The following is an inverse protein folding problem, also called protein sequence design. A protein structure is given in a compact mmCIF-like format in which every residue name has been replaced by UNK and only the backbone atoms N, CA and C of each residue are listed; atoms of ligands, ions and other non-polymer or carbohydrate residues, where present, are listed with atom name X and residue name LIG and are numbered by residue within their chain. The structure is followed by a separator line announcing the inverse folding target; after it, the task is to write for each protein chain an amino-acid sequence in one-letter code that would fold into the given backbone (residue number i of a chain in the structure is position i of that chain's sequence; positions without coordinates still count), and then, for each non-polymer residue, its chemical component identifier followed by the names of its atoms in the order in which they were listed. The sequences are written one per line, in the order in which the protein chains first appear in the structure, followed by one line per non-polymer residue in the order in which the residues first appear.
data_IF_201781392726
#
_entry.id   IF_201781392726
#
_cell.length_a   1.000
_cell.length_b   1.000
_cell.length_c   1.000
_cell.angle_alpha   90.00
_cell.angle_beta   90.00
_cell.angle_gamma   90.00
#
_symmetry.space_group_name_H-M   'P 1'
#
loop_
_entity.id
_entity.type
_entity.pdbx_description
1 polymer ?
#
# COMPACT_ATOMS: atom_id res chain seq x y z
N UNK A 1 -5.15 -5.10 -17.58
CA UNK A 1 -5.41 -5.39 -16.47
C UNK A 1 -4.55 -4.70 -14.98
N UNK A 2 -2.54 -4.88 -15.96
CA UNK A 2 -2.26 -4.52 -15.25
C UNK A 2 -1.99 -3.46 -14.50
N UNK A 3 -2.28 -2.32 -15.44
CA UNK A 3 -1.85 -1.04 -15.65
C UNK A 3 -3.09 -0.29 -14.63
N UNK A 4 -4.28 -0.60 -14.19
CA UNK A 4 -5.21 -0.55 -13.28
C UNK A 4 -4.29 -0.45 -11.71
N UNK A 5 -3.96 -1.88 -11.95
CA UNK A 5 -3.04 -2.05 -10.71
C UNK A 5 -1.97 -1.55 -10.25
N UNK A 6 -1.22 -0.97 -10.96
CA UNK A 6 -0.27 -0.12 -11.22
C UNK A 6 -0.67 1.31 -10.54
N UNK A 7 -1.36 1.86 -10.91
CA UNK A 7 -2.38 2.92 -10.27
C UNK A 7 -2.76 3.29 -9.17
N UNK A 8 -3.86 2.19 -8.60
CA UNK A 8 -3.78 1.87 -7.10
C UNK A 8 -3.28 1.45 -6.57
N UNK A 9 -2.18 0.95 -6.69
CA UNK A 9 -0.27 0.33 -6.17
C UNK A 9 0.12 2.24 -5.55
N UNK A 10 0.33 3.12 -6.65
CA UNK A 10 0.54 4.18 -6.89
C UNK A 10 -0.24 5.19 -5.55
N UNK A 11 -1.26 5.01 -5.95
CA UNK A 11 -1.78 6.01 -4.89
C UNK A 11 -2.06 5.54 -3.32
N UNK A 12 -2.00 4.24 -2.80
CA UNK A 12 -1.84 3.47 -1.87
C UNK A 12 -0.08 3.64 -1.10
N UNK A 13 0.71 3.96 -2.11
CA UNK A 13 1.66 4.53 -1.83
C UNK A 13 1.50 5.79 -1.24
N UNK A 14 1.41 6.71 -2.25
CA UNK A 14 0.95 8.25 -1.57
C UNK A 14 0.13 8.59 0.08
N UNK A 15 -0.95 7.47 0.06
CA UNK A 15 -1.27 7.36 1.00
C UNK A 15 -0.85 7.09 2.30
N UNK A 16 0.47 5.33 1.73
CA UNK A 16 0.66 5.45 3.24
C UNK A 16 2.02 6.67 3.85
N UNK A 17 2.57 7.24 2.61
CA UNK A 17 3.74 8.23 2.84
C UNK A 17 3.07 9.60 3.71
N UNK A 18 1.29 10.01 3.59
CA UNK A 18 0.72 10.61 3.85
C UNK A 18 -0.14 10.32 5.28
N UNK A 19 -0.40 9.22 5.35
CA UNK A 19 -0.96 8.78 6.51
C UNK A 19 0.27 9.04 7.61
N UNK A 20 -0.55 8.70 9.25
CA UNK A 20 0.20 9.05 10.58
C UNK A 20 -0.36 7.00 10.84
N UNK A 21 0.85 6.27 11.66
CA UNK A 21 0.44 4.83 11.61
C UNK A 21 -0.48 4.78 13.54
N UNK A 22 -0.58 5.71 14.18
CA UNK A 22 -1.30 6.19 14.91
C UNK A 22 -2.32 6.06 14.61
N UNK A 23 -3.31 6.32 13.23
CA UNK A 23 -4.40 6.40 12.81
C UNK A 23 -4.92 5.80 11.83
N UNK A 24 -3.81 5.22 10.95
CA UNK A 24 -3.84 4.09 9.95
C UNK A 24 -3.11 3.08 10.05
N UNK A 25 -3.79 2.19 9.82
CA UNK A 25 -2.69 0.62 8.76
C UNK A 25 -2.61 -0.03 7.47
N UNK A 26 -1.73 -0.67 7.44
CA UNK A 26 -1.45 -0.84 5.96
C UNK A 26 -2.70 -1.83 5.33
N UNK A 27 -3.38 -2.52 6.49
CA UNK A 27 -4.55 -3.26 5.81
C UNK A 27 -5.53 -2.70 5.54
N UNK A 28 -6.11 -0.90 5.83
CA UNK A 28 -7.21 -0.41 5.16
C UNK A 28 -6.71 0.37 4.14
N UNK A 29 -5.44 0.86 4.12
CA UNK A 29 -4.78 1.40 2.98
C UNK A 29 -4.94 0.22 1.97
N UNK A 30 -4.60 -0.63 1.87
CA UNK A 30 -5.06 -1.67 1.03
C UNK A 30 -6.26 -2.05 0.41
N UNK A 31 -7.14 -2.30 1.50
CA UNK A 31 -8.22 -2.53 1.23
C UNK A 31 -8.89 -1.03 0.99
N UNK A 32 -8.92 0.26 1.01
CA UNK A 32 -8.99 1.28 0.24
C UNK A 32 -8.69 1.88 -0.67
N UNK A 33 -7.71 0.86 -1.59
CA UNK A 33 -7.24 0.95 -2.99
C UNK A 33 -7.81 -0.45 -3.68
N UNK A 34 -8.31 -1.34 -3.11
CA UNK A 34 -9.05 -2.45 -3.81
C UNK A 34 -8.13 -3.88 -3.66
N UNK A 35 -6.92 -3.48 -3.25
CA UNK A 35 -6.47 -4.78 -2.40
C UNK A 35 -7.12 -5.81 -1.19
N UNK A 36 -7.94 -7.08 -1.65
CA UNK A 36 -8.37 -7.54 -0.80
C UNK A 36 -7.69 -7.99 0.24
N UNK A 37 -6.28 -8.22 -0.06
CA UNK A 37 -5.30 -9.39 0.87
C UNK A 37 -4.09 -9.03 1.09
N UNK A 38 -4.22 -8.01 2.39
CA UNK A 38 -2.80 -7.22 3.01
C UNK A 38 -1.71 -7.95 2.69
N UNK A 39 -1.22 -9.15 2.83
CA UNK A 39 -0.36 -10.04 2.52
C UNK A 39 0.16 -9.86 0.73
N UNK A 40 -1.02 -10.28 -0.12
CA UNK A 40 -0.35 -10.07 -1.14
C UNK A 40 -0.36 -8.20 -1.85
N UNK A 41 -0.77 -7.56 -1.42
CA UNK A 41 -0.31 -6.87 -1.72
C UNK A 41 1.12 -6.18 -0.83
N UNK A 42 1.53 -6.47 0.00
CA UNK A 42 2.49 -6.12 0.63
C UNK A 42 3.69 -7.07 -0.26
N UNK A 43 3.31 -7.63 -1.00
CA UNK A 43 4.22 -8.34 -1.58
C UNK A 43 4.55 -7.55 -3.45
N UNK A 44 3.12 -7.75 -3.95
CA UNK A 44 3.20 -6.33 -4.89
C UNK A 44 4.17 -5.27 -4.27
N UNK A 45 3.41 -4.96 -3.28
CA UNK A 45 3.99 -3.32 -3.20
C UNK A 45 5.83 -3.60 -3.35
N UNK A 46 6.21 -4.58 -2.61
CA UNK A 46 7.73 -4.84 -2.22
C UNK A 46 7.99 -5.40 -3.89
N UNK A 47 7.58 -5.70 -4.59
CA UNK A 47 7.73 -5.58 -6.07
C UNK A 47 8.53 -4.65 -6.62
N UNK A 48 7.52 -3.63 -6.46
CA UNK A 48 7.55 -2.19 -7.22
C UNK A 48 8.67 -1.04 -6.56
N UNK A 49 8.13 -1.35 -5.05
CA UNK A 49 9.16 -0.04 -4.28
C UNK A 49 9.91 -0.67 -3.58
N UNK A 50 10.53 -1.90 -3.90
CA UNK A 50 11.59 -2.18 -2.96
C UNK A 50 11.73 -2.47 -1.48
N UNK A 51 10.52 -2.16 -0.92
CA UNK A 51 10.61 -1.91 0.36
C UNK A 51 9.12 -2.49 1.29
N UNK A 52 8.43 -3.09 2.00
CA UNK A 52 6.97 -3.20 2.52
C UNK A 52 6.37 -1.64 2.95
N UNK A 53 5.08 -2.24 2.57
CA UNK A 53 4.08 -1.01 2.94
C UNK A 53 4.32 -0.45 4.40
N UNK A 54 4.77 -1.54 5.25
CA UNK A 54 5.11 -0.89 6.73
C UNK A 54 6.57 -0.52 6.94
N UNK A 55 7.11 -0.58 6.13
CA UNK A 55 8.31 0.68 6.38
C UNK A 55 7.58 1.73 5.87
N UNK A 56 7.17 2.08 4.50
CA UNK A 56 6.47 3.34 4.33
C UNK A 56 5.54 3.57 5.15
N UNK A 57 4.50 3.16 5.54
CA UNK A 57 4.02 4.12 7.09
C UNK A 57 4.79 3.53 8.46
N UNK A 58 5.41 5.32 8.16
CA UNK A 58 6.12 5.97 9.13
C UNK A 58 5.45 6.30 10.47
N UNK A 59 6.00 6.67 11.37
CA UNK A 59 5.35 7.13 12.81
C UNK A 59 5.36 8.41 13.14
#
# INVERSE_FOLDING_TARGET
MEYLRRVRLHHAHQDLLAANRAHTTVAQVAARWGFAHTGRFAVYYRQVYGQSPHTTLRD
#
